data_IF_621255564959
#
_entry.id   IF_621255564959
#
_cell.length_a   1.000
_cell.length_b   1.000
_cell.length_c   1.000
_cell.angle_alpha   90.00
_cell.angle_beta   90.00
_cell.angle_gamma   90.00
#
_symmetry.space_group_name_H-M   'P 1'
#
loop_
_entity.id
_entity.type
_entity.pdbx_description
1 polymer ?
#
# COMPACT_ATOMS: atom_id res chain seq x y z
N UNK A 1 25.35 11.01 -15.68
CA UNK A 1 25.06 10.50 -14.18
C UNK A 1 23.68 9.39 -14.55
N UNK A 2 24.76 8.10 -13.62
CA UNK A 2 23.36 7.22 -13.91
C UNK A 2 22.42 7.23 -13.05
N UNK A 3 21.19 6.82 -12.87
CA UNK A 3 19.84 6.79 -12.01
C UNK A 3 20.17 5.52 -11.03
N UNK A 4 20.57 5.21 -10.27
CA UNK A 4 21.06 4.52 -8.72
C UNK A 4 19.86 3.73 -8.09
N UNK A 5 18.28 4.54 -8.45
CA UNK A 5 16.92 4.06 -7.58
C UNK A 5 15.99 4.19 -8.30
N UNK A 6 15.65 3.95 -9.66
CA UNK A 6 14.78 4.26 -10.59
C UNK A 6 13.54 4.33 -9.87
N UNK A 7 12.45 5.59 -9.90
CA UNK A 7 11.33 5.13 -9.57
C UNK A 7 10.19 4.99 -11.10
N UNK A 8 9.43 3.84 -10.53
CA UNK A 8 8.22 4.03 -11.73
C UNK A 8 7.13 4.92 -11.90
N UNK A 9 6.87 5.49 -12.90
CA UNK A 9 5.73 6.60 -12.60
C UNK A 9 4.87 6.78 -11.68
N UNK A 10 4.12 5.38 -11.31
CA UNK A 10 3.42 5.07 -10.38
C UNK A 10 4.13 5.66 -8.94
N UNK A 11 5.13 5.21 -8.70
CA UNK A 11 6.13 5.22 -7.55
C UNK A 11 6.31 6.89 -7.77
N UNK A 12 6.45 7.50 -8.31
CA UNK A 12 6.65 8.76 -8.17
C UNK A 12 4.65 9.59 -7.96
N UNK A 13 4.10 9.28 -8.41
CA UNK A 13 2.75 9.57 -8.50
C UNK A 13 2.14 9.54 -7.17
N UNK A 14 2.86 8.29 -6.36
CA UNK A 14 2.48 8.05 -5.05
C UNK A 14 3.09 8.27 -4.19
N UNK A 15 4.56 8.53 -4.67
CA UNK A 15 5.32 8.67 -3.40
C UNK A 15 5.73 7.37 -2.69
N UNK A 16 5.78 6.36 -3.28
CA UNK A 16 6.29 5.44 -3.24
C UNK A 16 8.09 4.87 -3.31
N UNK A 17 8.69 4.34 -2.84
CA UNK A 17 10.06 3.82 -2.42
C UNK A 17 10.58 3.26 -3.72
N UNK A 18 11.70 3.76 -4.36
CA UNK A 18 11.80 2.67 -5.79
C UNK A 18 11.85 1.35 -5.49
N UNK A 19 12.07 0.45 -6.14
CA UNK A 19 11.76 -1.06 -6.30
C UNK A 19 13.23 -1.80 -6.51
N UNK A 20 14.00 -0.63 -6.87
CA UNK A 20 15.63 -0.65 -7.27
C UNK A 20 16.40 -0.43 -5.98
N UNK A 21 15.78 0.05 -4.43
CA UNK A 21 16.17 0.13 -3.63
C UNK A 21 16.71 -0.95 -2.65
N UNK A 22 18.32 -1.12 -2.22
CA UNK A 22 18.79 -2.28 -1.79
C UNK A 22 18.89 -1.92 -0.38
N UNK A 23 19.08 -0.87 0.35
CA UNK A 23 19.10 -0.73 1.72
C UNK A 23 18.14 0.65 2.75
N UNK A 24 17.70 0.26 3.69
CA UNK A 24 17.04 1.12 4.44
C UNK A 24 16.14 0.22 4.51
N UNK A 25 14.82 0.58 3.71
CA UNK A 25 13.82 -0.30 2.81
C UNK A 25 14.03 -0.84 1.83
N UNK A 26 14.46 -2.17 1.87
CA UNK A 26 15.24 -2.53 1.02
C UNK A 26 14.10 -3.01 -0.19
N UNK A 27 13.10 -2.22 -1.03
CA UNK A 27 12.14 -3.20 -1.42
C UNK A 27 12.11 -3.56 -2.65
N UNK A 28 13.84 -3.28 -3.61
CA UNK A 28 14.61 -4.54 -4.53
C UNK A 28 14.58 -6.28 -3.78
N UNK A 29 15.00 -5.94 -2.72
CA UNK A 29 15.66 -7.39 -1.80
C UNK A 29 13.83 -7.94 -1.67
N UNK A 30 12.89 -7.00 -1.27
CA UNK A 30 11.54 -7.85 -1.06
C UNK A 30 10.99 -8.22 -2.47
N UNK A 31 10.95 -7.65 -3.85
CA UNK A 31 10.83 -7.81 -5.35
C UNK A 31 11.25 -9.46 -5.71
N UNK A 32 12.83 -9.16 -5.48
CA UNK A 32 13.56 -10.25 -5.75
C UNK A 32 13.37 -11.79 -4.97
N UNK A 33 12.90 -11.68 -3.44
CA UNK A 33 12.42 -12.90 -3.07
C UNK A 33 10.82 -13.01 -3.48
N UNK A 34 10.00 -11.66 -3.27
CA UNK A 34 8.56 -12.01 -3.78
C UNK A 34 8.12 -12.37 -4.92
N UNK A 35 8.86 -11.61 -6.34
CA UNK A 35 8.34 -12.28 -7.69
C UNK A 35 8.69 -13.73 -8.28
N UNK A 36 9.56 -14.72 -7.71
CA UNK A 36 9.63 -16.21 -7.69
C UNK A 36 8.44 -16.37 -7.47
N UNK A 37 7.99 -16.28 -6.15
CA UNK A 37 6.83 -16.90 -5.43
C UNK A 37 5.39 -16.45 -6.07
N UNK A 38 5.17 -15.24 -6.16
CA UNK A 38 4.07 -15.19 -6.89
C UNK A 38 3.87 -15.54 -8.44
N UNK A 39 5.31 -15.94 -9.32
CA UNK A 39 4.80 -16.32 -10.55
C UNK A 39 5.06 -18.35 -10.35
N UNK A 40 4.82 -18.53 -9.09
CA UNK A 40 5.13 -20.27 -8.86
C UNK A 40 3.32 -20.60 -8.61
N UNK A 41 3.06 -19.14 -7.78
CA UNK A 41 2.02 -19.30 -6.97
C UNK A 41 0.91 -19.32 -8.48
N UNK A 42 1.40 -19.28 -9.33
CA UNK A 42 0.55 -18.86 -10.44
C UNK A 42 -0.34 -17.41 -10.69
N UNK A 43 -0.32 -16.45 -9.72
CA UNK A 43 -1.35 -15.16 -9.38
C UNK A 43 -1.73 -14.93 -10.88
N UNK A 44 -2.83 -14.11 -11.06
CA UNK A 44 -2.92 -13.26 -11.73
C UNK A 44 -2.58 -11.89 -11.18
N UNK A 45 -1.64 -10.73 -11.94
CA UNK A 45 -1.35 -9.66 -11.55
C UNK A 45 -2.24 -8.36 -12.42
N UNK A 46 -3.26 -7.98 -12.13
CA UNK A 46 -3.55 -7.10 -13.42
C UNK A 46 -2.57 -5.88 -14.21
N UNK A 47 -3.03 -6.35 -15.56
CA UNK A 47 -2.50 -5.22 -16.72
C UNK A 47 -0.63 -5.58 -16.24
N UNK A 48 -0.19 -6.81 -16.02
CA UNK A 48 0.71 -7.20 -16.08
C UNK A 48 1.26 -8.83 -16.11
N UNK A 49 0.24 -9.93 -15.28
CA UNK A 49 0.72 -10.97 -15.51
C UNK A 49 -0.39 -11.94 -15.86
N UNK A 50 -1.23 -12.64 -16.88
CA UNK A 50 -2.38 -13.58 -16.41
C UNK A 50 -1.63 -14.93 -16.26
N UNK A 51 -2.32 -15.06 -15.02
CA UNK A 51 -2.62 -16.71 -14.44
C UNK A 51 -3.64 -17.10 -14.41
N UNK A 52 -3.79 -18.11 -12.64
CA UNK A 52 -5.00 -18.61 -12.19
C UNK A 52 -5.89 -17.22 -12.05
N UNK A 53 -7.07 -16.99 -12.79
CA UNK A 53 -8.16 -16.29 -13.01
C UNK A 53 -8.96 -15.84 -11.27
N UNK A 54 -8.96 -16.70 -10.72
CA UNK A 54 -9.12 -16.51 -8.82
C UNK A 54 -8.40 -16.42 -8.02
N UNK A 55 -7.40 -15.78 -8.57
CA UNK A 55 -6.21 -15.64 -7.66
C UNK A 55 -5.79 -14.53 -7.65
N UNK A 56 -5.75 -13.61 -7.23
CA UNK A 56 -5.50 -11.96 -7.68
C UNK A 56 -4.76 -11.19 -6.80
N UNK A 57 -3.51 -10.65 -7.76
CA UNK A 57 -2.23 -10.21 -6.73
C UNK A 57 -2.43 -8.87 -6.82
N UNK A 58 -2.78 -7.78 -5.83
CA UNK A 58 -2.78 -6.58 -6.35
C UNK A 58 -1.35 -5.74 -5.19
N UNK A 59 -0.57 -4.80 -6.29
CA UNK A 59 0.12 -3.63 -5.42
C UNK A 59 -0.32 -2.91 -4.33
N UNK A 60 -0.19 -2.97 -3.20
CA UNK A 60 -0.88 -2.41 -1.82
C UNK A 60 0.73 -1.28 -1.60
N UNK A 61 0.33 -0.47 -1.24
CA UNK A 61 1.42 0.65 -0.51
C UNK A 61 0.54 1.37 0.34
N UNK A 62 0.61 0.85 1.53
CA UNK A 62 -0.01 1.43 3.27
C UNK A 62 0.03 3.13 3.37
N UNK A 63 1.56 3.55 3.08
CA UNK A 63 2.64 5.10 3.31
C UNK A 63 1.44 5.72 1.87
N UNK A 64 0.87 5.25 1.07
CA UNK A 64 -0.10 6.20 0.29
C UNK A 64 -1.31 6.33 0.89
N UNK A 65 -2.09 5.40 1.35
CA UNK A 65 -3.48 5.55 2.35
C UNK A 65 -2.93 6.49 3.66
N UNK A 66 -1.98 6.11 4.19
CA UNK A 66 -1.71 7.03 5.33
C UNK A 66 -1.53 8.08 5.45
N UNK A 67 -0.90 8.49 3.98
CA UNK A 67 -1.01 9.98 3.95
C UNK A 67 -1.79 10.40 3.16
N UNK A 68 -2.84 10.38 2.35
CA UNK A 68 -4.10 11.21 2.49
C UNK A 68 -4.85 11.40 3.59
N UNK A 69 -4.84 10.67 4.78
CA UNK A 69 -5.46 10.61 5.55
C UNK A 69 -4.91 11.41 6.94
N UNK A 70 -3.13 11.34 6.75
CA UNK A 70 -2.57 12.09 7.98
C UNK A 70 -1.82 13.33 7.17
N UNK A 71 -1.80 13.49 6.20
CA UNK A 71 -0.81 14.39 5.24
C UNK A 71 1.15 13.51 5.65
N UNK A 72 1.99 14.37 5.49
CA UNK A 72 3.38 13.55 5.61
C UNK A 72 3.73 13.51 6.95
N UNK A 73 2.87 13.72 8.02
CA UNK A 73 3.44 13.17 9.18
C UNK A 73 3.90 11.40 9.65
N UNK A 74 5.07 11.03 10.63
CA UNK A 74 5.29 9.81 10.35
C UNK A 74 4.50 9.03 11.38
N UNK A 75 3.71 8.16 11.55
CA UNK A 75 3.14 7.71 12.04
C UNK A 75 3.84 5.93 12.77
N UNK A 76 5.24 6.23 12.18
CA UNK A 76 5.63 4.55 12.82
C UNK A 76 7.49 4.99 12.48
N UNK A 77 8.16 4.27 13.36
CA UNK A 77 9.62 3.92 13.68
C UNK A 77 10.49 2.56 13.71
N UNK A 78 10.92 2.10 13.50
CA UNK A 78 11.82 0.94 13.32
C UNK A 78 12.52 0.85 14.29
N UNK A 79 13.12 2.08 14.53
CA UNK A 79 14.09 2.12 15.71
C UNK A 79 13.31 2.41 17.31
N UNK A 80 13.22 1.74 18.00
CA UNK A 80 12.31 2.00 19.23
C UNK A 80 12.93 3.25 20.28
N UNK A 81 14.11 3.81 19.81
CA UNK A 81 14.23 4.81 20.58
C UNK A 81 13.80 6.10 20.18
N UNK A 82 13.24 5.84 18.71
CA UNK A 82 13.05 6.92 18.08
C UNK A 82 11.32 6.93 17.88
N UNK A 83 10.82 6.58 18.50
CA UNK A 83 9.00 6.52 19.03
C UNK A 83 8.83 7.43 19.92
N UNK A 84 8.06 7.84 19.27
CA UNK A 84 7.06 9.34 19.89
C UNK A 84 6.11 9.40 20.47
N UNK A 85 5.58 10.17 21.28
CA UNK A 85 3.92 9.94 21.35
C UNK A 85 2.90 10.74 20.19
N UNK A 86 3.13 11.53 19.29
CA UNK A 86 3.21 12.21 18.48
C UNK A 86 2.38 11.30 16.80
N UNK A 87 3.73 10.31 16.96
CA UNK A 87 3.25 9.01 16.19
C UNK A 87 2.20 7.86 16.41
N UNK A 88 2.11 7.64 17.80
CA UNK A 88 1.00 7.22 18.62
C UNK A 88 -0.45 7.56 18.35
N UNK A 89 -0.21 8.95 18.34
CA UNK A 89 -1.08 10.11 17.74
C UNK A 89 -1.85 9.75 16.47
N UNK A 90 -0.74 10.04 15.85
CA UNK A 90 -0.96 9.57 14.23
C UNK A 90 -1.42 8.04 13.54
N UNK A 91 -1.12 7.03 14.31
CA UNK A 91 -1.83 5.77 14.23
C UNK A 91 -3.30 5.84 14.37
N UNK A 92 -3.67 6.62 15.69
CA UNK A 92 -4.91 6.72 16.44
C UNK A 92 -5.87 7.63 15.73
N UNK A 93 -5.18 7.81 15.06
CA UNK A 93 -5.83 8.85 13.75
C UNK A 93 -6.35 8.56 12.47
N UNK A 94 -5.26 7.90 12.33
CA UNK A 94 -5.35 6.51 10.41
C UNK A 94 -6.68 5.75 11.49
N UNK A 95 -6.36 5.30 12.22
CA UNK A 95 -7.67 4.16 12.81
C UNK A 95 -8.58 4.90 12.74
N UNK A 96 -8.78 6.15 13.41
CA UNK A 96 -10.09 6.82 13.54
C UNK A 96 -10.57 7.47 12.43
N UNK A 97 -9.70 7.35 11.91
CA UNK A 97 -10.61 8.58 10.14
C UNK A 97 -10.48 7.12 8.89
N UNK A 98 -9.82 6.12 9.18
CA UNK A 98 -10.56 4.77 8.59
C UNK A 98 -12.03 4.60 8.62
N UNK A 99 -12.54 5.09 9.72
CA UNK A 99 -14.02 4.42 10.62
C UNK A 99 -14.48 5.56 10.49
N UNK A 100 -14.37 6.85 9.51
CA UNK A 100 -15.31 8.04 9.04
C UNK A 100 -16.48 7.15 8.31
N UNK A 101 -17.41 7.99 8.06
CA UNK A 101 -18.67 7.91 7.14
C UNK A 101 -17.82 8.66 5.64
N UNK A 102 -17.16 9.71 6.28
CA UNK A 102 -16.66 10.61 4.78
C UNK A 102 -15.49 9.69 3.77
N UNK A 103 -14.44 8.44 4.81
CA UNK A 103 -13.95 7.69 4.26
C UNK A 103 -14.57 6.57 3.51
N UNK A 104 -15.61 5.54 4.37
CA UNK A 104 -16.80 5.19 4.15
C UNK A 104 -17.53 5.33 2.37
N UNK A 105 -17.46 6.60 2.60
CA UNK A 105 -18.18 7.14 1.38
C UNK A 105 -17.21 7.34 0.50
N UNK A 106 -15.98 7.13 0.69
CA UNK A 106 -14.84 7.32 -0.77
C UNK A 106 -14.78 5.71 -1.06
N UNK A 107 -14.34 5.04 -0.19
CA UNK A 107 -14.06 3.71 -0.07
C UNK A 107 -15.39 2.77 -1.16
N UNK A 108 -16.69 3.02 -0.80
CA UNK A 108 -17.76 2.42 -0.91
C UNK A 108 -18.10 0.78 0.22
N UNK A 109 -17.48 1.23 1.39
CA UNK A 109 -17.32 0.10 2.45
C UNK A 109 -17.13 1.15 3.52
N UNK A 110 -17.69 -0.03 4.82
CA UNK A 110 -17.25 0.62 5.56
C UNK A 110 -16.13 -0.22 6.59
N UNK A 111 -15.31 0.22 7.36
CA UNK A 111 -14.27 -0.82 7.92
C UNK A 111 -14.05 -0.84 9.34
N UNK A 112 -14.03 -2.10 9.67
CA UNK A 112 -14.37 -2.46 11.02
C UNK A 112 -12.87 -2.68 11.77
N UNK A 113 -12.79 -2.32 13.01
CA UNK A 113 -10.54 -2.68 12.97
C UNK A 113 -10.57 -2.67 14.37
N UNK A 114 -10.03 -3.31 14.91
CA UNK A 114 -9.64 -3.23 16.99
C UNK A 114 -8.87 -2.12 17.10
N UNK A 115 -9.05 -1.06 17.80
CA UNK A 115 -8.40 -0.18 18.50
C UNK A 115 -7.15 -0.81 18.77
N UNK A 116 -6.44 -1.44 19.43
CA UNK A 116 -5.02 -2.04 19.80
C UNK A 116 -4.45 -2.16 18.29
N UNK A 117 -5.05 -2.09 17.27
CA UNK A 117 -3.82 -1.84 15.73
C UNK A 117 -2.86 -0.72 15.83
N UNK A 118 -3.27 0.55 16.90
CA UNK A 118 -2.89 1.74 16.63
C UNK A 118 -2.22 1.77 17.87
N UNK A 119 -1.63 0.54 18.83
CA UNK A 119 -0.84 0.25 19.52
C UNK A 119 0.46 -0.04 19.68
N UNK A 120 0.30 -0.63 18.24
CA UNK A 120 2.04 -1.26 18.01
C UNK A 120 2.67 -0.06 17.51
N UNK A 121 3.87 0.29 17.70
CA UNK A 121 4.73 1.21 17.16
C UNK A 121 5.65 1.28 16.54
N UNK A 122 5.40 0.03 16.05
CA UNK A 122 6.25 -0.45 14.33
C UNK A 122 4.91 -0.58 13.49
N UNK A 123 3.87 -0.08 13.40
CA UNK A 123 2.68 0.09 12.96
C UNK A 123 2.46 -0.66 11.93
N UNK A 124 3.20 -2.23 12.01
CA UNK A 124 3.00 -3.22 11.20
C UNK A 124 1.98 -3.96 10.78
N UNK A 125 1.18 -3.80 11.78
CA UNK A 125 -0.33 -4.25 11.93
C UNK A 125 -1.15 -3.57 11.77
N UNK A 126 -0.92 -1.70 11.89
CA UNK A 126 -1.44 -1.22 10.87
C UNK A 126 -1.86 -1.09 9.25
N UNK A 127 -0.24 -0.99 8.73
CA UNK A 127 0.57 -1.43 8.24
C UNK A 127 -0.11 -2.55 7.13
N UNK A 128 -0.26 -3.41 7.76
CA UNK A 128 -1.67 -4.74 6.96
C UNK A 128 -2.71 -4.39 6.70
N UNK A 129 -3.47 -3.55 7.87
CA UNK A 129 -4.70 -3.10 7.90
C UNK A 129 -5.14 -2.02 6.55
N UNK A 130 -4.09 -1.00 6.12
CA UNK A 130 -4.29 -0.26 5.35
C UNK A 130 -3.43 -1.05 3.70
N UNK A 131 -2.68 -1.86 3.63
CA UNK A 131 -3.09 -2.50 2.38
C UNK A 131 -4.22 -3.48 2.41
N UNK A 132 -4.81 -3.60 3.44
CA UNK A 132 -6.15 -4.53 2.77
C UNK A 132 -7.54 -3.70 2.37
N UNK A 133 -7.12 -2.56 3.12
CA UNK A 133 -8.53 -1.09 2.58
C UNK A 133 -8.08 -1.26 1.14
N UNK A 134 -6.60 -0.88 1.52
CA UNK A 134 -6.56 -0.84 -0.79
C UNK A 134 -6.59 -2.22 -1.22
N UNK A 135 -6.86 -3.48 -1.07
CA UNK A 135 -6.76 -4.67 -2.02
C UNK A 135 -8.12 -4.50 -1.91
N UNK A 136 -9.08 -4.60 -0.75
CA UNK A 136 -10.82 -4.31 -0.63
C UNK A 136 -11.26 -3.29 -1.82
N UNK A 137 -10.66 -2.28 -1.76
CA UNK A 137 -10.69 -0.94 -2.78
C UNK A 137 -10.90 -1.82 -4.26
N UNK A 138 -9.23 -2.17 -4.48
CA UNK A 138 -9.24 -2.55 -5.65
C UNK A 138 -10.23 -3.87 -6.42
N UNK A 139 -10.67 -4.68 -5.29
CA UNK A 139 -11.53 -5.60 -5.55
C UNK A 139 -12.72 -5.00 -6.11
N UNK A 140 -13.22 -4.03 -5.22
CA UNK A 140 -14.11 -3.17 -5.33
C UNK A 140 -14.43 -2.66 -7.26
N UNK A 141 -13.43 -2.55 -7.46
CA UNK A 141 -13.34 -2.08 -9.02
C UNK A 141 -12.62 -2.78 -9.59
N UNK A 142 -12.78 -4.18 -9.16
CA UNK A 142 -12.21 -5.51 -10.60
C UNK A 142 -12.76 -5.39 -12.19
N UNK A 143 -14.28 -4.56 -12.26
CA UNK A 143 -14.96 -4.84 -13.55
C UNK A 143 -14.19 -3.09 -14.60
N UNK A 144 -13.54 -2.10 -13.16
CA UNK A 144 -13.36 -0.99 -14.05
C UNK A 144 -11.56 -1.22 -13.79
N UNK A 145 -10.72 -2.41 -13.97
CA UNK A 145 -9.50 -2.40 -14.39
C UNK A 145 -8.77 -2.75 -12.76
N UNK A 146 -9.52 -2.96 -11.97
CA UNK A 146 -9.46 -2.74 -10.63
C UNK A 146 -8.60 -1.82 -9.60
N UNK A 147 -8.75 -0.68 -10.69
CA UNK A 147 -8.81 0.98 -10.43
C UNK A 147 -7.30 1.38 -10.96
N UNK A 148 -6.36 0.29 -12.02
CA UNK A 148 -5.07 1.05 -12.33
C UNK A 148 -5.35 2.41 -13.29
N UNK A 149 -6.54 2.50 -13.77
CA UNK A 149 -7.07 3.74 -14.90
C UNK A 149 -6.45 3.09 -16.22
N UNK A 150 -6.60 3.81 -17.36
CA UNK A 150 -7.12 3.43 -18.60
C UNK A 150 -6.09 2.70 -18.78
N UNK A 151 -4.94 3.14 -18.74
CA UNK A 151 -3.60 2.13 -19.34
C UNK A 151 -2.53 2.21 -19.00
N UNK A 152 -2.47 1.36 -17.45
CA UNK A 152 -0.91 1.23 -16.49
C UNK A 152 -0.17 0.37 -17.57
N UNK A 153 1.32 1.11 -17.38
CA UNK A 153 2.66 0.43 -18.23
C UNK A 153 2.55 -1.12 -17.11
N UNK A 154 2.44 -1.96 -18.65
CA UNK A 154 2.67 -3.48 -18.39
C UNK A 154 3.90 -3.78 -17.55
N UNK A 155 5.40 -3.02 -18.17
CA UNK A 155 6.30 -3.14 -17.04
C UNK A 155 6.04 -2.30 -15.47
N UNK A 156 5.71 -1.25 -15.54
CA UNK A 156 6.09 -0.74 -13.83
C UNK A 156 5.09 -1.24 -13.32
N UNK A 157 3.49 -1.47 -13.89
CA UNK A 157 2.13 -1.95 -12.87
C UNK A 157 2.11 -0.56 -12.68
N UNK A 158 0.96 -0.68 -10.95
CA UNK A 158 0.35 0.28 -10.76
C UNK A 158 0.26 -0.20 -9.27
N UNK A 159 -0.29 0.84 -8.37
CA UNK A 159 -0.42 0.83 -6.98
C UNK A 159 -1.62 1.05 -6.81
N UNK A 160 -2.61 -0.09 -5.96
CA UNK A 160 -3.92 0.40 -5.23
C UNK A 160 -3.78 1.64 -4.31
N UNK A 161 -4.39 2.53 -5.34
CA UNK A 161 -4.39 3.94 -4.66
C UNK A 161 -6.05 4.61 -4.72
N UNK A 162 -6.61 4.05 -3.16
CA UNK A 162 -7.81 5.28 -3.65
C UNK A 162 -7.86 6.65 -3.16
N UNK A 163 -7.59 6.94 -4.16
CA UNK A 163 -8.03 8.81 -3.76
C UNK A 163 -9.11 9.19 -2.87
N UNK A 164 -8.98 8.89 -1.35
CA UNK A 164 -9.12 9.42 0.15
C UNK A 164 -9.61 10.73 0.52
#
# INVERSE_FOLDING_TARGET
>A
MGDREHRRETDIATGAISPQKLYGTPVGLMFFEGAPRLLEADVTIPHIRQGDPDRIAIEAYPGVLARSLIGRRSYKNDAKKKQTAEQAVARCEILRSLKSSEVASRLGFHISADPDLAEDPGGDHLDALLCAVQSAWSWTHRHAGYGAGDSPDPLEGWIANPAV
#
